data_IF_949349425984
#
_entry.id   IF_949349425984
#
_cell.length_a   1.000
_cell.length_b   1.000
_cell.length_c   1.000
_cell.angle_alpha   90.00
_cell.angle_beta   90.00
_cell.angle_gamma   90.00
#
_symmetry.space_group_name_H-M   'P 1'
#
loop_
_entity.id
_entity.type
_entity.pdbx_description
1 polymer ?
#
# COMPACT_ATOMS: atom_id res chain seq x y z
N UNK A 1 23.47 12.85 4.69
CA UNK A 1 22.49 12.08 4.03
C UNK A 1 22.05 13.75 3.46
N UNK A 2 21.75 13.62 2.16
CA UNK A 2 20.97 15.21 1.96
C UNK A 2 19.88 15.47 2.44
N UNK A 3 19.41 16.73 2.33
CA UNK A 3 17.77 16.83 2.72
C UNK A 3 16.59 15.95 1.58
N UNK A 4 17.34 16.01 0.62
CA UNK A 4 16.19 15.65 -0.31
C UNK A 4 16.29 14.08 0.02
N UNK A 5 17.12 13.41 0.27
CA UNK A 5 17.46 11.79 0.18
C UNK A 5 17.03 11.40 2.05
N UNK A 6 17.07 12.30 2.51
CA UNK A 6 16.22 12.32 4.55
C UNK A 6 14.35 12.14 3.75
N UNK A 7 14.20 12.77 3.26
CA UNK A 7 12.99 12.73 2.72
C UNK A 7 12.16 12.06 2.27
N UNK A 8 12.94 11.46 1.25
CA UNK A 8 12.91 10.38 0.38
C UNK A 8 13.19 9.10 1.72
N UNK A 9 13.89 9.14 2.17
CA UNK A 9 13.92 8.12 3.09
C UNK A 9 12.68 8.12 3.79
N UNK A 10 12.24 8.93 4.31
CA UNK A 10 11.33 9.48 5.83
C UNK A 10 9.97 8.47 4.72
N UNK A 11 9.92 9.14 3.01
CA UNK A 11 8.67 8.98 2.92
C UNK A 11 8.71 6.85 2.37
N UNK A 12 9.34 6.60 1.99
CA UNK A 12 9.45 5.12 1.96
C UNK A 12 9.44 4.86 3.07
N UNK A 13 10.02 4.77 4.50
CA UNK A 13 9.69 4.10 5.72
C UNK A 13 8.20 4.11 5.76
N UNK A 14 7.56 5.21 5.86
CA UNK A 14 6.13 5.65 5.85
C UNK A 14 5.33 4.73 5.36
N UNK A 15 5.38 4.48 3.98
CA UNK A 15 5.09 3.96 2.39
C UNK A 15 5.21 2.06 3.40
N UNK A 16 6.26 1.78 3.54
CA UNK A 16 6.43 0.38 3.47
C UNK A 16 5.36 -0.16 5.39
N UNK A 17 5.64 1.14 6.15
CA UNK A 17 5.34 0.73 7.57
C UNK A 17 3.62 0.77 7.09
N UNK A 18 2.97 1.53 6.57
CA UNK A 18 1.33 0.96 5.76
C UNK A 18 1.53 -0.04 4.97
N UNK A 19 2.12 -0.41 3.99
CA UNK A 19 1.99 -2.24 3.37
C UNK A 19 1.95 -3.17 4.72
N UNK A 20 3.18 -3.07 5.53
CA UNK A 20 3.64 -4.45 6.41
C UNK A 20 2.45 -4.20 7.44
N UNK A 21 1.76 -3.22 7.72
CA UNK A 21 0.83 -3.03 9.33
C UNK A 21 -0.50 -2.93 9.00
N UNK A 22 -1.11 -1.86 8.32
CA UNK A 22 -2.42 -1.61 7.49
C UNK A 22 -3.00 -2.26 6.69
N UNK A 23 -2.48 -2.89 5.58
CA UNK A 23 -3.15 -3.98 5.17
C UNK A 23 -3.62 -5.25 5.73
N UNK A 24 -4.82 -5.76 5.08
CA UNK A 24 -5.46 -6.98 5.92
C UNK A 24 -5.06 -8.43 5.41
N UNK A 25 -4.94 -9.48 6.53
CA UNK A 25 -4.60 -10.65 5.78
C UNK A 25 -5.56 -10.88 5.02
N UNK A 26 -5.23 -12.26 4.37
CA UNK A 26 -6.48 -12.58 3.08
C UNK A 26 -7.25 -13.42 4.32
N UNK A 27 -7.25 -13.54 5.41
CA UNK A 27 -7.99 -14.36 6.47
C UNK A 27 -9.33 -13.25 7.00
N UNK A 28 -8.40 -11.91 6.88
CA UNK A 28 -9.21 -10.76 7.57
C UNK A 28 -10.42 -10.11 6.21
N UNK A 29 -9.69 -10.37 4.84
CA UNK A 29 -10.13 -9.96 3.68
C UNK A 29 -11.29 -10.86 3.04
N UNK A 30 -11.41 -11.78 3.74
CA UNK A 30 -12.03 -13.07 3.11
C UNK A 30 -13.56 -11.98 3.82
N UNK A 31 -13.17 -11.63 5.33
CA UNK A 31 -14.76 -11.61 6.20
C UNK A 31 -15.06 -10.22 6.39
N UNK A 32 -14.30 -9.35 5.39
CA UNK A 32 -14.64 -8.04 4.89
C UNK A 32 -15.21 -8.04 3.21
N UNK A 33 -14.87 -9.40 2.76
CA UNK A 33 -15.61 -8.80 1.26
C UNK A 33 -17.22 -9.81 1.62
N UNK A 34 -17.23 -10.53 2.62
CA UNK A 34 -18.55 -10.53 2.84
C UNK A 34 -19.30 -9.66 3.68
N UNK A 35 -18.95 -8.69 4.33
CA UNK A 35 -19.04 -7.76 5.00
C UNK A 35 -19.62 -6.65 4.03
N UNK A 36 -19.04 -6.40 2.89
CA UNK A 36 -19.32 -5.62 1.65
C UNK A 36 -20.08 -5.94 0.70
N UNK A 37 -20.60 -7.51 0.71
CA UNK A 37 -21.52 -8.11 -0.03
C UNK A 37 -20.31 -8.38 -1.59
N UNK A 38 -19.14 -8.74 -1.41
CA UNK A 38 -18.10 -8.68 -2.67
C UNK A 38 -17.55 -10.31 -2.47
N UNK A 39 -17.34 -10.83 -3.73
CA UNK A 39 -16.41 -11.86 -3.78
C UNK A 39 -14.83 -11.95 -3.21
N UNK A 40 -14.54 -12.68 -2.69
CA UNK A 40 -12.73 -12.41 -2.14
C UNK A 40 -12.17 -12.14 -3.67
N UNK A 41 -12.33 -12.45 -4.69
CA UNK A 41 -11.69 -11.77 -5.89
C UNK A 41 -11.74 -10.32 -6.06
N UNK A 42 -13.03 -9.86 -5.83
CA UNK A 42 -13.04 -8.61 -5.81
C UNK A 42 -12.31 -7.99 -4.97
N UNK A 43 -12.26 -7.86 -3.99
CA UNK A 43 -11.65 -7.67 -2.74
C UNK A 43 -10.03 -7.30 -2.71
N UNK A 44 -9.80 -8.55 -3.19
CA UNK A 44 -8.22 -9.24 -3.40
C UNK A 44 -7.93 -7.76 -4.44
N UNK A 45 -8.42 -8.02 -5.70
CA UNK A 45 -8.38 -7.51 -6.63
C UNK A 45 -7.83 -5.06 -6.10
N UNK A 46 -8.99 -5.22 -5.25
CA UNK A 46 -9.03 -3.55 -4.90
C UNK A 46 -7.65 -3.43 -3.55
N UNK A 47 -7.47 -4.63 -2.61
CA UNK A 47 -6.53 -4.41 -1.80
C UNK A 47 -5.34 -4.41 -2.40
N UNK A 48 -5.41 -5.25 -3.99
CA UNK A 48 -4.07 -4.96 -4.65
C UNK A 48 -3.48 -3.34 -5.60
N UNK A 49 -4.79 -2.95 -5.90
CA UNK A 49 -4.82 -1.66 -6.43
C UNK A 49 -4.40 -0.60 -5.46
N UNK A 50 -5.02 -0.79 -4.22
CA UNK A 50 -4.36 0.00 -2.91
C UNK A 50 -3.09 -0.04 -2.68
N UNK A 51 -2.58 -1.15 -2.83
CA UNK A 51 -0.80 -1.26 -2.56
C UNK A 51 -0.39 -0.66 -3.49
N UNK A 52 -0.82 -1.09 -4.54
CA UNK A 52 -0.10 -0.45 -5.89
C UNK A 52 -0.28 1.51 -5.97
N UNK A 53 -1.59 1.45 -5.48
CA UNK A 53 -1.63 3.36 -5.72
C UNK A 53 -0.17 4.07 -4.29
N UNK A 54 -0.56 3.80 -3.42
CA UNK A 54 0.32 3.72 -2.26
C UNK A 54 2.11 3.69 -2.72
N UNK A 55 2.42 3.00 -3.44
CA UNK A 55 3.82 2.96 -3.74
C UNK A 55 4.03 4.11 -5.45
N UNK A 56 2.94 4.44 -5.95
CA UNK A 56 2.61 4.79 -6.92
C UNK A 56 3.08 6.57 -6.28
N UNK A 57 2.26 7.11 -5.25
CA UNK A 57 2.59 8.18 -4.45
C UNK A 57 3.80 8.04 -4.06
N UNK A 58 4.19 7.16 -3.11
CA UNK A 58 5.82 7.28 -2.75
C UNK A 58 6.75 7.55 -3.65
N UNK A 59 6.81 6.58 -5.15
CA UNK A 59 7.82 7.01 -5.70
C UNK A 59 7.35 8.19 -6.85
N UNK A 60 6.23 9.05 -6.97
CA UNK A 60 5.82 10.67 -7.46
C UNK A 60 7.11 11.19 -7.38
N UNK A 61 7.87 11.57 -8.44
CA UNK A 61 8.88 11.95 -8.04
C UNK A 61 10.33 12.38 -7.64
N UNK A 62 10.06 10.76 -7.40
CA UNK A 62 11.34 10.33 -7.19
C UNK A 62 11.91 9.98 -8.56
N UNK A 63 13.01 10.28 -8.91
CA UNK A 63 13.77 9.74 -10.35
C UNK A 63 14.75 8.61 -9.96
N UNK A 64 14.86 7.61 -10.62
CA UNK A 64 15.82 6.80 -10.89
C UNK A 64 16.99 7.24 -11.05
N UNK A 65 18.22 6.87 -10.56
CA UNK A 65 19.73 7.38 -11.11
C UNK A 65 20.11 6.27 -12.01
#
# INVERSE_FOLDING_TARGET
MTPKQESNYVKMLSTLRKIGNKYHSPSKLRKEAKMYGLSYNEILEIAYENIQEEAKFCLKGIRSL
#
